data_IF_734697883181
#
_entry.id   IF_734697883181
#
_cell.length_a   1.000
_cell.length_b   1.000
_cell.length_c   1.000
_cell.angle_alpha   90.00
_cell.angle_beta   90.00
_cell.angle_gamma   90.00
#
_symmetry.space_group_name_H-M   'P 1'
#
loop_
_entity.id
_entity.type
_entity.pdbx_description
1 polymer ?
#
# COMPACT_ATOMS: atom_id res chain seq x y z
N UNK A 1 -13.36 20.75 -2.54
CA UNK A 1 -12.61 20.14 -2.40
C UNK A 1 -11.09 20.83 -1.89
N UNK A 2 -10.45 20.33 -1.13
CA UNK A 2 -9.53 21.41 -0.59
C UNK A 2 -8.10 21.43 -2.00
N UNK A 3 -8.42 22.49 -2.73
CA UNK A 3 -7.61 22.29 -4.20
C UNK A 3 -6.54 23.24 -4.04
N UNK A 4 -5.73 22.24 -3.93
CA UNK A 4 -4.24 22.17 -3.60
C UNK A 4 -3.04 22.50 -4.85
N UNK A 5 -3.69 23.72 -6.13
CA UNK A 5 -3.26 24.03 -7.70
C UNK A 5 -2.29 25.05 -7.31
N UNK A 6 -2.13 25.60 -6.32
CA UNK A 6 -1.00 26.64 -6.38
C UNK A 6 0.87 25.51 -6.23
N UNK A 7 1.55 25.99 -7.47
CA UNK A 7 2.98 25.27 -7.18
C UNK A 7 3.70 25.04 -5.98
N UNK A 8 3.48 26.13 -5.25
CA UNK A 8 3.80 26.67 -3.77
C UNK A 8 3.55 24.93 -2.81
N UNK A 9 2.24 24.11 -2.83
CA UNK A 9 2.40 22.84 -2.56
C UNK A 9 3.14 22.06 -2.98
N UNK A 10 3.51 21.60 -4.00
CA UNK A 10 4.12 20.95 -4.68
C UNK A 10 5.63 20.87 -3.98
N UNK A 11 6.24 21.98 -4.23
CA UNK A 11 7.38 22.71 -3.31
C UNK A 11 7.29 22.04 -1.80
N UNK A 12 6.39 22.54 -1.43
CA UNK A 12 6.39 22.35 0.46
C UNK A 12 6.59 20.97 0.18
N UNK A 13 5.52 20.09 0.00
CA UNK A 13 5.60 18.76 -0.26
C UNK A 13 6.63 17.97 -0.06
N UNK A 14 7.25 18.38 -1.37
CA UNK A 14 8.95 17.62 -1.80
C UNK A 14 10.15 18.02 -0.88
N UNK A 15 10.15 19.54 -0.17
CA UNK A 15 11.10 20.10 0.94
C UNK A 15 10.59 19.27 2.32
N UNK A 16 9.72 19.59 2.72
CA UNK A 16 9.69 18.74 3.88
C UNK A 16 9.65 17.06 3.63
N UNK A 17 9.70 16.53 2.51
CA UNK A 17 9.80 14.67 2.57
C UNK A 17 10.64 14.66 2.70
N UNK A 18 11.69 15.01 1.91
CA UNK A 18 13.00 14.55 1.99
C UNK A 18 14.31 15.46 2.55
N UNK A 19 13.66 16.46 3.68
CA UNK A 19 14.54 16.90 4.48
C UNK A 19 13.88 16.35 5.89
N UNK A 20 12.92 15.79 5.74
CA UNK A 20 12.40 14.44 7.09
C UNK A 20 13.05 13.19 7.13
N UNK A 21 13.32 12.73 5.55
CA UNK A 21 14.15 11.70 5.50
C UNK A 21 15.46 11.91 5.68
N UNK A 22 15.90 13.00 5.05
CA UNK A 22 17.62 13.21 5.29
C UNK A 22 17.39 13.37 6.57
N UNK A 23 16.88 13.79 7.78
CA UNK A 23 16.67 14.04 8.84
C UNK A 23 16.97 12.80 9.77
N UNK A 24 15.90 11.74 9.80
CA UNK A 24 15.99 10.46 9.92
C UNK A 24 17.41 9.86 9.80
N UNK A 25 18.35 10.03 8.46
CA UNK A 25 19.16 9.32 8.33
C UNK A 25 20.45 10.64 9.33
N UNK A 26 20.47 11.59 9.24
CA UNK A 26 21.33 12.19 9.78
C UNK A 26 21.37 11.93 11.64
N UNK A 27 19.85 12.10 12.62
CA UNK A 27 19.65 11.61 13.66
C UNK A 27 20.47 10.51 13.93
N UNK A 28 20.12 9.76 12.83
CA UNK A 28 20.54 7.94 13.20
C UNK A 28 22.36 7.83 13.45
N UNK A 29 22.96 9.00 12.25
CA UNK A 29 23.99 8.55 12.23
C UNK A 29 24.67 9.34 13.52
N UNK A 30 24.23 10.46 13.89
CA UNK A 30 24.64 11.05 15.17
C UNK A 30 24.31 10.85 16.82
N UNK A 31 23.58 9.54 16.48
CA UNK A 31 23.11 8.54 17.97
C UNK A 31 23.65 7.58 17.64
N UNK A 32 24.06 6.81 16.63
CA UNK A 32 24.44 5.59 15.97
C UNK A 32 26.34 5.32 16.97
N UNK A 33 26.85 5.96 18.54
CA UNK A 33 27.80 5.72 19.14
C UNK A 33 28.06 4.53 19.63
N UNK A 34 28.86 3.38 19.19
CA UNK A 34 29.19 2.46 20.16
C UNK A 34 29.58 2.54 21.04
N UNK A 35 29.71 1.55 21.66
CA UNK A 35 30.61 1.45 22.90
C UNK A 35 32.05 1.18 23.53
N UNK A 36 33.02 1.14 23.57
CA UNK A 36 34.47 1.04 23.69
C UNK A 36 34.38 -0.86 23.97
N UNK A 37 35.32 -1.80 23.50
CA UNK A 37 35.23 -2.93 23.86
C UNK A 37 35.41 -3.31 25.67
N UNK A 38 34.57 -3.78 26.62
CA UNK A 38 35.32 -4.29 27.82
C UNK A 38 34.86 -3.11 29.03
N UNK A 39 33.99 -2.21 28.23
CA UNK A 39 33.25 -1.12 29.29
C UNK A 39 31.56 -1.79 29.50
N UNK A 40 31.41 -1.57 30.90
CA UNK A 40 30.20 -2.09 31.28
C UNK A 40 28.68 -1.10 31.00
N UNK A 41 28.27 -1.46 30.95
CA UNK A 41 26.57 -0.76 30.91
C UNK A 41 26.30 -0.12 32.08
N UNK A 42 26.45 1.12 32.35
CA UNK A 42 26.11 2.49 32.79
C UNK A 42 24.39 2.49 32.63
N UNK A 43 23.59 2.92 33.92
CA UNK A 43 22.08 3.61 33.48
C UNK A 43 22.82 4.77 33.76
N UNK A 44 21.73 5.67 33.02
CA UNK A 44 21.73 7.24 32.84
C UNK A 44 21.12 8.21 33.96
N UNK A 45 21.52 7.49 35.10
CA UNK A 45 21.27 8.11 36.54
C UNK A 45 20.31 8.70 37.14
N UNK A 46 18.92 8.26 36.39
CA UNK A 46 17.86 9.00 37.36
C UNK A 46 16.78 7.10 37.50
N UNK A 47 16.59 7.51 38.82
CA UNK A 47 15.55 6.61 39.34
C UNK A 47 13.81 6.89 39.20
N UNK A 48 13.23 6.25 38.41
CA UNK A 48 11.97 6.50 38.88
C UNK A 48 10.63 5.19 39.23
N UNK A 49 10.24 5.49 40.02
CA UNK A 49 8.99 4.25 40.39
C UNK A 49 10.16 3.45 41.69
N UNK A 50 11.03 4.06 42.22
CA UNK A 50 11.67 3.25 43.24
C UNK A 50 12.99 2.84 42.35
N UNK A 51 12.72 1.70 41.97
CA UNK A 51 13.83 0.95 40.99
C UNK A 51 13.90 0.69 39.46
N UNK A 52 13.27 1.54 39.25
CA UNK A 52 13.23 1.58 37.57
C UNK A 52 14.31 2.69 36.82
N UNK A 53 15.26 1.74 36.34
CA UNK A 53 16.49 2.77 36.07
C UNK A 53 16.51 2.23 34.13
N UNK A 54 16.98 3.52 33.22
CA UNK A 54 17.03 3.60 32.45
C UNK A 54 18.71 2.58 31.50
N UNK A 55 19.32 2.02 31.01
CA UNK A 55 20.20 1.01 30.56
C UNK A 55 20.95 2.20 29.09
N UNK A 56 21.82 3.22 29.40
CA UNK A 56 22.43 3.70 28.37
C UNK A 56 23.30 2.35 27.54
N UNK A 57 22.73 1.94 26.64
CA UNK A 57 23.07 0.70 25.87
C UNK A 57 23.03 0.99 24.50
N UNK A 58 24.16 1.43 23.90
CA UNK A 58 24.20 1.56 22.14
C UNK A 58 23.04 0.90 21.38
N UNK A 59 22.07 1.50 20.38
CA UNK A 59 21.39 0.82 19.34
C UNK A 59 22.42 0.00 18.67
N UNK A 60 21.35 -0.83 18.67
CA UNK A 60 21.67 -2.54 17.90
C UNK A 60 22.23 -2.48 16.55
N UNK A 61 23.03 -3.60 15.89
CA UNK A 61 23.58 -2.50 14.64
C UNK A 61 23.09 -3.40 13.71
N UNK A 62 22.19 -4.22 13.86
CA UNK A 62 21.02 -4.26 13.04
C UNK A 62 19.91 -3.79 12.42
N UNK A 63 20.07 -3.11 13.79
CA UNK A 63 18.54 -2.60 14.01
C UNK A 63 19.06 -1.27 12.86
N UNK A 64 19.80 -0.65 13.78
CA UNK A 64 20.36 0.29 12.69
C UNK A 64 20.50 0.11 11.24
N UNK A 65 21.45 -0.73 10.60
CA UNK A 65 21.09 -1.04 9.38
C UNK A 65 19.69 -0.87 8.75
N UNK A 66 18.82 -2.19 9.24
CA UNK A 66 17.23 -1.82 9.10
C UNK A 66 16.91 -0.51 9.14
N UNK A 67 17.16 0.05 9.77
CA UNK A 67 16.89 1.46 10.05
C UNK A 67 17.33 2.26 8.71
N UNK A 68 18.71 2.46 8.47
CA UNK A 68 18.93 3.13 7.21
C UNK A 68 18.66 2.72 6.06
N UNK A 69 18.25 0.99 5.87
CA UNK A 69 17.45 0.45 4.77
C UNK A 69 16.60 1.11 4.47
N UNK A 70 15.63 1.39 5.54
CA UNK A 70 14.62 1.82 4.91
C UNK A 70 14.57 3.51 4.75
N UNK A 71 15.08 4.04 5.24
CA UNK A 71 15.50 5.42 4.70
C UNK A 71 15.81 5.11 3.21
N UNK A 72 16.87 4.64 3.33
CA UNK A 72 17.42 4.60 1.90
C UNK A 72 16.16 3.93 0.48
N UNK A 73 15.33 2.89 0.62
CA UNK A 73 13.88 2.53 0.06
C UNK A 73 13.44 3.46 -0.02
N UNK A 74 13.19 4.54 0.90
CA UNK A 74 12.33 5.55 0.77
C UNK A 74 12.23 6.49 -0.29
N UNK A 75 14.18 6.80 -0.49
CA UNK A 75 14.63 7.74 -1.18
C UNK A 75 14.30 6.90 -2.76
N UNK A 76 14.51 5.87 -2.81
CA UNK A 76 14.07 5.03 -4.01
C UNK A 76 12.75 5.05 -4.54
N UNK A 77 11.84 4.93 -3.69
CA UNK A 77 10.33 4.94 -4.05
C UNK A 77 9.99 5.93 -4.21
N UNK A 78 10.39 7.21 -3.58
CA UNK A 78 9.98 8.32 -3.67
C UNK A 78 10.58 8.70 -5.43
N UNK A 79 11.04 8.58 -5.80
CA UNK A 79 12.12 8.68 -7.24
C UNK A 79 11.48 7.70 -8.37
N UNK A 80 10.91 6.52 -7.76
CA UNK A 80 10.63 5.69 -9.44
C UNK A 80 8.97 5.95 -9.40
N UNK A 81 8.56 6.32 -8.05
CA UNK A 81 6.48 6.81 -7.83
C UNK A 81 6.48 8.23 -8.05
N UNK A 82 4.88 8.47 -7.86
CA UNK A 82 4.68 9.51 -7.35
C UNK A 82 4.42 9.72 -5.65
N UNK A 83 5.03 10.94 -5.33
CA UNK A 83 5.12 11.37 -4.15
C UNK A 83 5.93 12.64 -3.66
N UNK A 84 6.57 13.32 -4.38
CA UNK A 84 6.99 14.40 -4.05
C UNK A 84 6.66 15.46 -5.14
N UNK A 85 5.14 15.79 -4.20
CA UNK A 85 3.94 17.03 -5.15
C UNK A 85 3.64 16.44 -6.14
N UNK A 86 4.43 17.57 -7.40
CA UNK A 86 3.91 17.37 -8.71
C UNK A 86 4.58 15.85 -9.38
N UNK A 87 5.87 15.62 -8.91
CA UNK A 87 6.58 14.80 -9.61
C UNK A 87 6.29 13.30 -9.98
N UNK A 88 6.40 12.58 -10.71
CA UNK A 88 5.45 11.44 -11.14
C UNK A 88 5.95 10.30 -10.57
N UNK A 89 7.57 10.39 -10.35
CA UNK A 89 8.37 8.99 -10.70
C UNK A 89 8.55 8.77 -12.07
N UNK A 90 10.05 7.84 -11.74
CA UNK A 90 10.60 7.95 -13.38
C UNK A 90 10.13 6.68 -13.82
N UNK A 91 9.20 6.20 -13.17
CA UNK A 91 8.21 4.99 -13.66
C UNK A 91 6.97 5.26 -14.53
N UNK A 92 6.28 6.38 -14.56
CA UNK A 92 5.15 7.39 -14.77
C UNK A 92 4.41 6.42 -14.57
N UNK A 93 4.47 5.73 -13.51
CA UNK A 93 3.38 4.96 -12.34
C UNK A 93 2.05 5.75 -12.04
N UNK A 94 1.09 5.34 -12.43
CA UNK A 94 -0.12 5.99 -11.40
C UNK A 94 -1.50 5.05 -11.18
N UNK A 95 -2.31 4.90 -10.27
CA UNK A 95 -3.33 3.75 -9.87
C UNK A 95 -4.08 3.87 -10.99
N UNK A 96 -4.67 4.96 -11.35
CA UNK A 96 -5.70 4.93 -12.46
C UNK A 96 -5.01 4.28 -13.92
N UNK A 97 -3.81 4.37 -14.05
CA UNK A 97 -3.18 3.63 -15.40
C UNK A 97 -2.97 2.31 -15.27
N UNK A 98 -2.45 1.81 -13.95
CA UNK A 98 -2.98 0.76 -13.31
C UNK A 98 -3.47 0.12 -13.57
N UNK A 99 -5.24 0.78 -13.17
CA UNK A 99 -6.59 0.18 -13.24
C UNK A 99 -7.10 -0.11 -14.11
N UNK A 100 -6.91 0.60 -15.19
CA UNK A 100 -6.91 0.87 -16.94
C UNK A 100 -6.33 -0.22 -17.40
N UNK A 101 -5.38 -0.46 -17.13
CA UNK A 101 -4.56 -1.91 -18.35
C UNK A 101 -4.91 -2.89 -17.00
N UNK A 102 -5.39 -2.79 -16.23
CA UNK A 102 -5.55 -4.29 -15.43
C UNK A 102 -7.14 -4.81 -16.05
N UNK A 103 -7.92 -3.95 -16.05
CA UNK A 103 -9.34 -3.64 -16.62
C UNK A 103 -9.11 -4.37 -18.35
N UNK A 104 -8.51 -3.58 -18.99
CA UNK A 104 -8.39 -4.19 -20.13
C UNK A 104 -7.51 -5.71 -20.46
N UNK A 105 -7.04 -5.88 -19.90
CA UNK A 105 -6.08 -7.55 -19.54
C UNK A 105 -7.22 -8.21 -19.27
N UNK A 106 -8.14 -8.02 -18.76
CA UNK A 106 -9.33 -8.42 -17.95
C UNK A 106 -10.55 -8.74 -19.01
N UNK A 107 -10.84 -7.53 -20.04
CA UNK A 107 -11.61 -7.74 -20.82
C UNK A 107 -11.50 -8.18 -21.88
N UNK A 108 -9.65 -8.51 -22.43
CA UNK A 108 -9.28 -9.07 -23.36
C UNK A 108 -9.92 -10.76 -23.21
N UNK A 109 -10.10 -10.61 -22.12
CA UNK A 109 -10.00 -12.59 -21.86
C UNK A 109 -11.71 -12.47 -21.73
N UNK A 110 -12.30 -11.54 -20.99
CA UNK A 110 -14.01 -11.88 -20.79
C UNK A 110 -14.62 -11.65 -21.91
N UNK A 111 -14.33 -10.42 -22.72
CA UNK A 111 -14.78 -9.78 -24.07
C UNK A 111 -15.17 -11.09 -24.56
N UNK A 112 -14.72 -12.38 -25.01
CA UNK A 112 -14.61 -13.32 -25.75
C UNK A 112 -15.80 -14.65 -25.78
N UNK A 113 -15.65 -14.07 -24.01
CA UNK A 113 -16.56 -15.26 -23.29
C UNK A 113 -17.73 -14.96 -23.13
N UNK A 114 -18.04 -13.18 -23.32
CA UNK A 114 -19.80 -12.94 -23.29
C UNK A 114 -19.85 -12.96 -24.44
N UNK A 115 -19.37 -12.36 -25.78
CA UNK A 115 -19.86 -12.49 -26.79
C UNK A 115 -20.27 -13.70 -27.38
N UNK A 116 -19.79 -14.93 -27.30
CA UNK A 116 -20.52 -15.75 -27.22
C UNK A 116 -22.20 -15.85 -26.80
N UNK A 117 -22.21 -15.40 -25.74
CA UNK A 117 -23.24 -15.52 -24.62
C UNK A 117 -24.51 -14.67 -25.50
N UNK A 118 -23.77 -13.32 -25.80
CA UNK A 118 -24.84 -11.81 -25.98
C UNK A 118 -25.44 -12.57 -27.29
N UNK A 119 -25.25 -13.07 -28.46
CA UNK A 119 -25.14 -13.23 -29.56
C UNK A 119 -26.71 -14.50 -29.48
N UNK A 120 -26.55 -14.80 -28.12
CA UNK A 120 -27.85 -16.45 -28.05
C UNK A 120 -29.01 -15.52 -27.42
N UNK A 121 -30.42 -16.29 -27.49
CA UNK A 121 -31.72 -16.20 -26.81
C UNK A 121 -31.36 -17.02 -25.78
N UNK A 122 -32.06 -15.78 -24.36
CA UNK A 122 -31.97 -16.02 -22.98
C UNK A 122 -32.39 -17.86 -22.79
N UNK A 123 -33.65 -18.23 -23.08
CA UNK A 123 -33.56 -20.20 -23.21
C UNK A 123 -32.00 -21.31 -23.45
N UNK A 124 -31.45 -20.65 -24.35
CA UNK A 124 -30.18 -21.22 -25.38
C UNK A 124 -29.20 -20.95 -24.19
N UNK A 125 -28.90 -19.67 -23.64
CA UNK A 125 -28.12 -19.10 -22.55
C UNK A 125 -28.07 -19.97 -21.09
N UNK A 126 -29.59 -20.03 -21.02
CA UNK A 126 -30.14 -20.88 -19.37
C UNK A 126 -30.10 -22.36 -19.82
N UNK A 127 -29.82 -22.71 -20.71
CA UNK A 127 -29.71 -23.91 -21.38
C UNK A 127 -27.99 -24.57 -21.11
N UNK A 128 -27.04 -23.69 -21.19
CA UNK A 128 -25.95 -24.32 -21.46
C UNK A 128 -25.06 -23.96 -19.73
N UNK A 129 -24.80 -25.50 -19.57
CA UNK A 129 -24.19 -25.35 -18.35
C UNK A 129 -22.84 -24.44 -17.75
N UNK A 130 -22.31 -24.09 -18.74
CA UNK A 130 -20.77 -23.06 -18.15
C UNK A 130 -21.64 -22.06 -18.04
N UNK A 131 -22.50 -21.30 -18.83
CA UNK A 131 -23.56 -20.24 -18.95
C UNK A 131 -23.90 -20.01 -17.42
N UNK A 132 -24.66 -21.18 -16.56
CA UNK A 132 -25.38 -21.28 -15.51
C UNK A 132 -24.03 -21.16 -14.44
N UNK A 133 -23.45 -21.86 -14.53
CA UNK A 133 -22.51 -21.72 -13.37
C UNK A 133 -21.33 -20.49 -13.06
N UNK A 134 -21.36 -19.64 -14.59
CA UNK A 134 -21.10 -18.09 -14.61
C UNK A 134 -21.90 -17.56 -14.18
N UNK A 135 -23.73 -17.39 -14.13
CA UNK A 135 -24.50 -16.42 -13.65
C UNK A 135 -24.47 -16.97 -12.03
N UNK A 136 -24.33 -18.40 -11.64
CA UNK A 136 -24.52 -18.56 -10.46
C UNK A 136 -23.39 -17.84 -9.63
N UNK A 137 -22.16 -17.44 -10.28
CA UNK A 137 -21.37 -16.87 -9.15
C UNK A 137 -21.81 -15.75 -9.60
N UNK A 138 -22.48 -14.64 -10.45
CA UNK A 138 -22.48 -13.30 -10.33
C UNK A 138 -23.65 -12.96 -9.50
N UNK A 139 -24.60 -13.95 -9.62
CA UNK A 139 -25.78 -13.77 -8.85
C UNK A 139 -25.77 -14.14 -6.89
N UNK A 140 -24.00 -14.98 -6.98
CA UNK A 140 -24.18 -14.75 -5.35
C UNK A 140 -22.78 -13.32 -4.67
N UNK A 141 -22.83 -12.91 -6.26
CA UNK A 141 -21.73 -11.24 -5.94
C UNK A 141 -22.85 -10.69 -5.67
N UNK A 142 -23.86 -10.08 -6.87
CA UNK A 142 -24.58 -9.02 -7.58
C UNK A 142 -26.36 -9.75 -6.48
N UNK A 143 -26.88 -10.47 -6.21
CA UNK A 143 -28.14 -10.81 -6.25
C UNK A 143 -28.67 -11.32 -4.70
N UNK A 144 -28.03 -12.12 -4.03
CA UNK A 144 -27.82 -13.22 -3.09
C UNK A 144 -27.92 -12.10 -2.06
N UNK A 145 -28.02 -10.70 -2.07
CA UNK A 145 -28.37 -10.16 -0.13
C UNK A 145 -29.84 -10.26 -0.61
N UNK A 146 -30.27 -9.49 -1.28
CA UNK A 146 -32.15 -9.61 -1.47
C UNK A 146 -32.54 -10.93 -1.84
N UNK A 147 -32.19 -11.75 -2.76
CA UNK A 147 -32.94 -12.84 -3.33
C UNK A 147 -32.34 -13.81 -2.63
N UNK A 148 -31.41 -14.21 -1.48
CA UNK A 148 -31.25 -15.34 -0.63
C UNK A 148 -30.48 -16.31 -1.68
N UNK A 149 -29.89 -17.10 -0.71
CA UNK A 149 -27.99 -18.09 -1.41
C UNK A 149 -28.52 -19.51 -2.09
N UNK A 150 -30.64 -19.60 -2.09
CA UNK A 150 -31.07 -20.48 -3.21
C UNK A 150 -31.59 -19.90 -3.75
N UNK A 151 -31.80 -18.32 -3.98
CA UNK A 151 -32.77 -18.07 -4.89
C UNK A 151 -34.30 -17.55 -4.72
N UNK A 152 -34.95 -18.41 -3.85
CA UNK A 152 -35.84 -18.18 -3.24
C UNK A 152 -36.62 -16.89 -2.22
N UNK A 153 -35.58 -16.08 -2.08
CA UNK A 153 -35.54 -14.68 -1.49
C UNK A 153 -36.00 -14.88 0.20
N UNK A 154 -36.23 -14.09 0.76
CA UNK A 154 -36.57 -14.10 2.26
C UNK A 154 -37.85 -13.62 2.09
N UNK A 155 -38.44 -13.07 3.80
CA UNK A 155 -38.99 -12.69 3.75
C UNK A 155 -39.40 -10.69 4.50
N UNK A 156 -38.03 -10.65 4.27
CA UNK A 156 -37.40 -9.46 5.50
C UNK A 156 -36.89 -9.92 6.82
#
# INVERSE_FOLDING_TARGET
MADFVAPGWSLYITIVTLVSVAFCVWLTLVLARGRAPGQQVGTTGHRWDGDLEEYNNPLPRWWLWLFMITCLFAFAYLALYPGLGSFQGLLGWSQKGQYEREVARVDENAAPLFAKYLQQDIPAVAADPQARAMGERMYLTYCVQCHGSDAHGSRG
#
